data_IF_447895452504
#
_entry.id   IF_447895452504
#
_cell.length_a   1.000
_cell.length_b   1.000
_cell.length_c   1.000
_cell.angle_alpha   90.00
_cell.angle_beta   90.00
_cell.angle_gamma   90.00
#
_symmetry.space_group_name_H-M   'P 1'
#
loop_
_entity.id
_entity.type
_entity.pdbx_description
1 polymer ?
#
# COMPACT_ATOMS: atom_id res chain seq x y z
N UNK A 1 -14.03 -24.23 -59.07
CA UNK A 1 -13.54 -22.88 -59.49
C UNK A 1 -14.34 -22.44 -58.31
N UNK A 2 -13.53 -22.61 -57.46
CA UNK A 2 -13.73 -22.45 -56.08
C UNK A 2 -13.83 -20.93 -55.59
N UNK A 3 -14.84 -20.16 -55.94
CA UNK A 3 -15.70 -18.76 -55.21
C UNK A 3 -15.94 -18.30 -53.86
N UNK A 4 -14.94 -18.70 -53.18
CA UNK A 4 -14.65 -18.36 -51.71
C UNK A 4 -13.05 -18.55 -51.43
N UNK A 5 -13.21 -16.96 -51.39
CA UNK A 5 -11.93 -16.64 -49.99
C UNK A 5 -11.86 -14.98 -49.80
N UNK A 6 -12.08 -14.21 -51.19
CA UNK A 6 -11.31 -12.97 -50.96
C UNK A 6 -12.48 -12.05 -49.97
N UNK A 7 -13.58 -12.41 -50.02
CA UNK A 7 -14.15 -11.50 -48.59
C UNK A 7 -14.09 -11.85 -47.55
N UNK A 8 -13.38 -12.82 -46.96
CA UNK A 8 -12.86 -13.20 -45.71
C UNK A 8 -11.70 -12.12 -45.10
N UNK A 9 -10.70 -11.69 -46.57
CA UNK A 9 -9.57 -11.05 -46.31
C UNK A 9 -9.89 -9.25 -45.90
N UNK A 10 -11.16 -8.98 -46.32
CA UNK A 10 -10.82 -7.18 -46.60
C UNK A 10 -11.60 -6.68 -45.25
N UNK A 11 -10.87 -6.19 -44.55
CA UNK A 11 -11.52 -5.42 -43.56
C UNK A 11 -12.65 -4.50 -43.24
N UNK A 12 -12.97 -3.95 -44.36
CA UNK A 12 -14.04 -3.09 -44.57
C UNK A 12 -14.22 -3.55 -46.06
N UNK A 13 -15.65 -3.49 -46.45
CA UNK A 13 -16.56 -3.93 -47.48
C UNK A 13 -17.55 -3.07 -47.56
N UNK A 14 -17.31 -2.69 -49.37
CA UNK A 14 -18.11 -1.81 -50.08
C UNK A 14 -19.56 -2.43 -50.16
N UNK A 15 -20.30 -1.21 -49.44
CA UNK A 15 -21.71 -1.59 -49.43
C UNK A 15 -22.27 -1.55 -50.86
N UNK A 16 -22.50 -3.05 -51.41
CA UNK A 16 -23.55 -2.80 -52.97
C UNK A 16 -24.84 -2.09 -52.86
N UNK A 17 -25.61 -1.92 -52.06
CA UNK A 17 -26.42 -1.22 -52.00
C UNK A 17 -26.49 0.71 -52.16
N UNK A 18 -26.17 0.72 -53.13
CA UNK A 18 -26.28 2.07 -53.59
C UNK A 18 -25.52 3.50 -53.19
N UNK A 19 -25.09 3.57 -51.91
CA UNK A 19 -24.62 3.91 -51.04
C UNK A 19 -23.42 4.10 -50.74
N UNK A 20 -22.26 3.19 -51.30
CA UNK A 20 -20.75 3.53 -51.59
C UNK A 20 -20.53 3.58 -49.75
N UNK A 21 -21.03 3.42 -49.30
CA UNK A 21 -20.71 2.92 -47.25
C UNK A 21 -19.66 2.16 -47.44
N UNK A 22 -18.38 1.94 -46.48
CA UNK A 22 -17.75 0.78 -45.79
C UNK A 22 -18.22 0.12 -44.55
N UNK A 23 -18.59 -1.09 -44.88
CA UNK A 23 -19.07 -2.14 -43.79
C UNK A 23 -17.90 -2.60 -43.37
N UNK A 24 -17.95 -2.78 -42.01
CA UNK A 24 -17.16 -3.72 -40.69
C UNK A 24 -17.08 -5.23 -41.37
N UNK A 25 -16.29 -5.98 -41.33
CA UNK A 25 -16.67 -7.12 -42.33
C UNK A 25 -15.99 -7.97 -40.51
N UNK A 26 -17.18 -8.26 -39.80
CA UNK A 26 -16.80 -9.28 -38.74
C UNK A 26 -16.39 -10.68 -38.59
N UNK A 27 -16.24 -10.95 -40.13
CA UNK A 27 -15.81 -12.58 -40.26
C UNK A 27 -14.11 -12.07 -40.49
N UNK A 28 -13.96 -10.91 -40.63
CA UNK A 28 -12.26 -10.77 -40.99
C UNK A 28 -11.62 -11.57 -39.59
N UNK A 29 -10.56 -12.01 -39.64
CA UNK A 29 -9.65 -12.34 -38.55
C UNK A 29 -8.79 -10.98 -38.19
N UNK A 30 -8.14 -10.72 -38.76
CA UNK A 30 -7.25 -9.09 -38.56
C UNK A 30 -8.28 -8.26 -37.46
N UNK A 31 -9.61 -8.28 -38.06
CA UNK A 31 -10.65 -7.18 -37.80
C UNK A 31 -10.70 -7.08 -36.08
N UNK A 32 -10.94 -8.83 -36.15
CA UNK A 32 -10.93 -9.53 -34.91
C UNK A 32 -10.07 -9.53 -34.02
N UNK A 33 -8.71 -10.29 -34.08
CA UNK A 33 -7.77 -9.18 -33.58
C UNK A 33 -7.04 -7.97 -33.05
N UNK A 34 -7.47 -6.96 -33.93
CA UNK A 34 -7.51 -5.61 -33.22
C UNK A 34 -8.45 -5.29 -32.37
N UNK A 35 -9.79 -6.22 -32.63
CA UNK A 35 -10.68 -5.97 -31.25
C UNK A 35 -10.75 -7.01 -29.80
N UNK A 36 -10.03 -7.57 -30.24
CA UNK A 36 -9.26 -8.38 -29.04
C UNK A 36 -8.22 -7.72 -28.29
N UNK A 37 -6.87 -7.34 -28.90
CA UNK A 37 -6.07 -6.69 -29.26
C UNK A 37 -6.46 -5.44 -28.04
N UNK A 38 -7.67 -4.48 -28.59
CA UNK A 38 -7.97 -3.34 -28.14
C UNK A 38 -8.57 -3.34 -26.44
N UNK A 39 -8.94 -4.59 -26.49
CA UNK A 39 -9.70 -5.15 -25.02
C UNK A 39 -8.66 -5.47 -24.05
N UNK A 40 -7.96 -5.90 -25.12
CA UNK A 40 -6.36 -6.77 -23.88
C UNK A 40 -5.80 -5.17 -23.34
N UNK A 41 -5.69 -4.19 -24.26
CA UNK A 41 -4.61 -3.40 -24.16
C UNK A 41 -5.72 -2.50 -23.16
N UNK A 42 -6.62 -2.01 -23.57
CA UNK A 42 -7.75 -1.23 -22.76
C UNK A 42 -7.98 -2.01 -21.03
N UNK A 43 -7.95 -2.95 -21.01
CA UNK A 43 -7.64 -4.12 -19.63
C UNK A 43 -6.66 -3.96 -19.06
N UNK A 44 -5.80 -4.14 -19.50
CA UNK A 44 -4.45 -3.78 -18.99
C UNK A 44 -4.41 -2.51 -18.49
N UNK A 45 -4.40 -1.86 -19.04
CA UNK A 45 -4.35 0.18 -18.82
C UNK A 45 -5.07 0.09 -17.79
N UNK A 46 -6.43 -0.32 -17.76
CA UNK A 46 -7.48 0.25 -16.63
C UNK A 46 -7.40 -0.82 -15.48
N UNK A 47 -6.58 -1.88 -15.29
CA UNK A 47 -6.26 -2.82 -14.26
C UNK A 47 -4.95 -2.25 -13.51
N UNK A 48 -3.92 -1.49 -14.33
CA UNK A 48 -2.85 -1.02 -13.99
C UNK A 48 -3.16 0.53 -13.30
N UNK A 49 -4.14 1.09 -13.67
CA UNK A 49 -4.58 2.33 -12.79
C UNK A 49 -5.53 2.10 -11.86
N UNK A 50 -6.28 0.95 -11.55
CA UNK A 50 -6.74 0.26 -10.76
C UNK A 50 -5.83 0.21 -9.35
N UNK A 51 -4.91 -0.47 -9.65
CA UNK A 51 -3.75 -1.01 -8.85
C UNK A 51 -2.83 0.63 -9.14
N UNK A 52 -2.47 1.62 -8.37
CA UNK A 52 -1.30 2.51 -8.32
C UNK A 52 -0.04 2.22 -8.98
N UNK A 53 0.41 1.34 -9.48
CA UNK A 53 1.59 1.44 -9.35
C UNK A 53 2.26 0.64 -11.05
N UNK A 54 1.19 0.74 -11.97
CA UNK A 54 1.85 0.79 -13.07
C UNK A 54 2.43 2.27 -14.30
N UNK A 55 1.75 2.72 -14.00
CA UNK A 55 2.40 4.43 -14.19
C UNK A 55 2.05 5.85 -13.40
N UNK A 56 1.85 4.87 -11.96
CA UNK A 56 1.71 6.45 -10.85
C UNK A 56 2.80 6.70 -10.10
N UNK A 57 3.45 7.88 -9.58
CA UNK A 57 4.74 8.21 -9.56
C UNK A 57 4.30 7.58 -8.21
N UNK A 58 5.71 6.51 -7.84
CA UNK A 58 5.89 5.71 -6.66
C UNK A 58 6.39 6.56 -5.70
N UNK A 59 5.20 6.47 -4.51
CA UNK A 59 5.68 7.58 -3.28
C UNK A 59 7.07 6.85 -2.39
N UNK A 60 8.40 7.86 -2.89
CA UNK A 60 9.23 7.76 -2.52
C UNK A 60 9.16 8.65 -0.98
N UNK A 61 9.73 7.76 -0.12
CA UNK A 61 10.31 8.51 1.52
C UNK A 61 11.86 8.55 1.51
N UNK A 62 11.81 10.04 1.34
CA UNK A 62 13.04 10.71 2.15
C UNK A 62 13.33 10.51 3.29
N UNK A 63 14.70 10.27 3.92
CA UNK A 63 14.67 9.71 5.01
C UNK A 63 15.01 10.76 6.57
N UNK A 64 14.81 11.70 6.07
CA UNK A 64 14.45 13.44 6.87
C UNK A 64 12.89 13.12 6.76
N UNK A 65 12.00 12.96 5.63
CA UNK A 65 10.89 13.13 5.48
C UNK A 65 9.98 11.76 6.61
N UNK A 66 11.01 10.82 6.84
CA UNK A 66 10.67 9.85 7.53
C UNK A 66 10.68 9.83 8.51
N UNK A 67 12.01 10.45 9.09
CA UNK A 67 12.19 10.87 10.64
C UNK A 67 11.17 11.66 11.43
N UNK A 68 10.59 12.55 10.76
CA UNK A 68 9.97 13.84 10.95
C UNK A 68 8.32 13.02 10.68
N UNK A 69 8.00 12.38 9.98
CA UNK A 69 6.75 11.63 10.23
C UNK A 69 6.64 10.67 11.08
N UNK A 70 7.74 10.05 11.64
CA UNK A 70 7.83 8.96 12.47
C UNK A 70 7.66 9.92 14.04
N UNK A 71 8.28 11.20 14.19
CA UNK A 71 8.83 11.92 15.55
C UNK A 71 7.02 12.21 15.73
N UNK A 72 6.70 12.97 14.53
CA UNK A 72 5.16 13.31 14.85
C UNK A 72 3.82 12.56 15.17
N UNK A 73 4.01 10.79 14.80
CA UNK A 73 2.97 10.12 14.94
C UNK A 73 3.46 9.79 15.98
N UNK A 74 4.46 9.28 16.56
CA UNK A 74 5.06 9.17 17.71
C UNK A 74 4.40 9.89 19.18
N UNK A 75 4.50 11.17 18.97
CA UNK A 75 4.01 12.23 19.65
C UNK A 75 2.28 12.44 19.45
N UNK A 76 1.60 11.48 18.64
CA UNK A 76 0.62 11.92 18.66
C UNK A 76 0.39 10.49 19.32
N UNK A 77 0.57 9.59 18.56
CA UNK A 77 0.21 8.31 19.36
C UNK A 77 0.31 8.22 21.17
N UNK A 78 1.67 8.92 21.72
CA UNK A 78 2.01 8.69 22.94
C UNK A 78 1.25 9.40 23.80
N UNK A 79 0.22 10.86 22.97
CA UNK A 79 -0.88 11.28 23.68
C UNK A 79 -2.04 10.79 23.48
N UNK A 80 -2.71 9.83 22.53
CA UNK A 80 -3.01 9.03 22.43
C UNK A 80 -3.48 7.63 23.32
N UNK A 81 -3.45 7.86 24.76
CA UNK A 81 -3.46 6.77 25.54
C UNK A 81 -4.69 5.79 25.82
N UNK A 82 -5.59 5.70 24.07
CA UNK A 82 -6.54 4.64 23.78
C UNK A 82 -5.55 3.34 23.14
N UNK A 83 -4.76 3.59 22.51
CA UNK A 83 -3.86 2.23 21.31
C UNK A 83 -2.59 2.18 22.31
N UNK A 84 -2.09 0.72 22.31
CA UNK A 84 -1.31 0.41 22.74
C UNK A 84 -0.80 -1.19 21.95
N UNK A 85 0.59 -1.58 22.43
CA UNK A 85 1.36 -2.66 21.54
C UNK A 85 0.26 -4.40 21.45
N UNK A 86 -0.23 -4.44 22.58
CA UNK A 86 -1.40 -5.89 22.71
C UNK A 86 -2.73 -5.46 22.02
N UNK A 87 -2.84 -4.13 21.76
CA UNK A 87 -4.60 -3.91 21.49
C UNK A 87 -4.72 -4.25 19.86
N UNK A 88 -5.86 -4.86 19.90
CA UNK A 88 -6.57 -5.55 18.43
C UNK A 88 -5.78 -6.63 17.97
N UNK A 89 -5.34 -7.52 19.02
CA UNK A 89 -4.58 -8.64 18.22
C UNK A 89 -3.88 -8.45 16.75
N UNK A 90 -2.82 -7.68 17.36
CA UNK A 90 -1.69 -7.17 16.53
C UNK A 90 -1.84 -6.21 15.55
N UNK A 91 -3.00 -5.67 15.50
CA UNK A 91 -3.22 -4.61 14.84
C UNK A 91 -2.60 -3.44 15.14
N UNK A 92 -1.62 -3.21 15.50
CA UNK A 92 -0.97 -1.99 16.17
C UNK A 92 0.08 -1.19 15.21
N UNK A 93 0.41 -2.76 14.28
CA UNK A 93 1.37 -1.93 13.41
C UNK A 93 1.19 -1.28 12.14
N UNK A 94 -0.41 -1.61 11.98
CA UNK A 94 -1.23 -0.94 10.70
C UNK A 94 -1.76 0.66 11.33
N UNK A 95 -1.62 0.69 13.17
CA UNK A 95 -1.90 1.89 13.37
C UNK A 95 -0.87 2.84 13.16
N UNK A 96 0.40 2.43 13.51
CA UNK A 96 1.46 3.03 13.31
C UNK A 96 1.68 3.77 12.03
N UNK A 97 1.36 3.10 11.29
CA UNK A 97 1.63 2.78 9.83
C UNK A 97 0.84 4.11 8.74
N UNK A 98 -0.40 4.07 9.38
CA UNK A 98 -1.95 4.91 9.63
C UNK A 98 -0.85 6.35 9.78
N UNK A 99 -0.59 6.62 10.87
CA UNK A 99 -0.28 7.31 11.64
C UNK A 99 0.96 8.01 10.97
N UNK A 100 2.04 7.38 10.92
CA UNK A 100 3.23 7.68 9.93
C UNK A 100 2.72 8.04 8.58
N UNK A 101 1.82 7.47 7.96
CA UNK A 101 1.74 7.79 6.41
C UNK A 101 1.16 9.18 6.14
N UNK A 102 0.06 9.40 7.32
CA UNK A 102 -0.83 10.48 7.52
C UNK A 102 0.11 11.80 7.73
N UNK A 103 1.21 11.73 8.71
CA UNK A 103 2.32 12.56 8.81
C UNK A 103 3.49 12.55 7.47
N UNK A 104 3.00 12.07 6.59
CA UNK A 104 4.04 12.05 4.94
C UNK A 104 4.26 13.36 4.47
N UNK A 105 5.34 14.01 3.78
CA UNK A 105 5.62 15.05 2.98
C UNK A 105 4.06 15.66 2.21
N UNK A 106 2.75 14.79 1.58
CA UNK A 106 2.17 15.52 1.03
C UNK A 106 1.06 14.47 1.47
N UNK A 107 -0.19 14.95 1.76
CA UNK A 107 -1.23 14.14 2.85
C UNK A 107 -2.43 13.84 1.64
N UNK A 108 -2.44 14.49 0.33
CA UNK A 108 -3.50 13.96 -0.85
C UNK A 108 -3.34 12.92 -1.24
N UNK A 109 -2.00 11.87 -1.16
CA UNK A 109 -1.09 10.75 -1.53
C UNK A 109 -0.98 9.66 -0.19
N UNK A 110 -1.66 9.85 0.63
CA UNK A 110 -1.73 9.17 1.91
C UNK A 110 -1.57 7.33 1.74
N UNK A 111 -2.69 7.10 0.70
CA UNK A 111 -2.53 5.68 0.34
C UNK A 111 -0.93 5.22 -0.78
N UNK A 112 -0.17 5.96 -0.78
CA UNK A 112 0.76 5.35 -1.46
C UNK A 112 1.89 5.49 -0.68
N UNK A 113 2.18 6.28 0.21
CA UNK A 113 2.65 6.35 1.31
C UNK A 113 3.12 5.06 2.58
N UNK A 114 1.58 5.05 2.62
CA UNK A 114 1.17 4.01 3.38
C UNK A 114 1.90 2.54 2.80
N UNK A 115 1.46 2.56 1.21
CA UNK A 115 1.93 1.17 0.33
C UNK A 115 3.67 1.44 0.58
N UNK A 116 4.46 2.45 0.37
CA UNK A 116 5.60 2.47 0.12
C UNK A 116 6.67 2.39 1.86
N UNK A 117 5.35 2.04 3.29
CA UNK A 117 6.24 1.82 4.45
C UNK A 117 6.06 0.90 4.86
N UNK A 118 6.71 0.23 5.82
CA UNK A 118 6.71 -1.15 6.69
C UNK A 118 6.96 -1.05 7.95
N UNK A 119 5.75 -1.20 8.38
CA UNK A 119 6.43 -1.32 10.17
C UNK A 119 6.37 -2.77 10.48
N UNK A 120 6.99 -3.66 11.01
CA UNK A 120 6.89 -4.71 11.83
C UNK A 120 7.46 -5.18 13.08
N UNK A 121 7.13 -5.42 13.57
CA UNK A 121 6.96 -6.60 14.77
C UNK A 121 8.63 -7.26 15.45
N UNK A 122 9.50 -6.09 15.78
CA UNK A 122 10.41 -6.78 15.84
C UNK A 122 11.32 -7.35 17.15
N UNK A 123 9.87 -7.01 18.57
CA UNK A 123 10.38 -8.09 19.74
C UNK A 123 9.64 -8.90 19.71
N UNK A 124 9.66 -9.71 21.07
CA UNK A 124 8.14 -10.98 21.01
C UNK A 124 7.32 -10.17 21.54
N UNK A 125 5.71 -10.97 20.72
CA UNK A 125 4.86 -10.40 20.89
C UNK A 125 4.12 -9.39 22.56
N UNK A 126 3.87 -8.72 22.46
CA UNK A 126 3.34 -8.12 23.85
C UNK A 126 2.40 -8.99 24.69
N UNK A 127 2.78 -9.23 26.20
CA UNK A 127 1.72 -10.20 26.64
C UNK A 127 0.47 -8.94 26.96
N UNK A 128 -0.46 -9.74 26.20
CA UNK A 128 -2.10 -8.82 26.63
C UNK A 128 -2.34 -8.94 28.06
N UNK A 129 -2.49 -7.52 29.31
CA UNK A 129 -2.41 -7.21 30.40
C UNK A 129 -3.90 -6.95 30.79
N UNK A 130 -5.01 -6.90 29.53
CA UNK A 130 -6.53 -6.35 29.97
C UNK A 130 -6.85 -7.36 31.16
N UNK A 131 -6.43 -8.47 31.66
CA UNK A 131 -7.21 -9.01 33.31
C UNK A 131 -6.46 -8.89 34.03
N UNK A 132 -4.91 -8.58 34.17
CA UNK A 132 -4.50 -8.03 35.33
C UNK A 132 -3.38 -6.78 35.54
N UNK A 133 -3.60 -5.73 34.65
CA UNK A 133 -3.10 -4.66 34.35
C UNK A 133 -1.34 -5.06 34.07
N UNK A 134 -0.54 -4.26 33.88
CA UNK A 134 0.63 -4.74 33.70
C UNK A 134 0.94 -3.39 33.06
N UNK A 135 2.30 -3.38 32.77
CA UNK A 135 3.77 -2.42 31.35
C UNK A 135 3.43 -3.37 30.37
N UNK A 136 3.04 -3.07 29.47
CA UNK A 136 3.37 -3.52 28.04
C UNK A 136 4.69 -3.12 27.31
N UNK A 137 5.74 -3.66 26.73
CA UNK A 137 6.67 -3.39 26.08
C UNK A 137 6.68 -4.12 24.62
N UNK A 138 6.79 -3.52 23.53
CA UNK A 138 7.10 -3.85 22.10
C UNK A 138 7.93 -3.21 21.47
N UNK A 139 8.75 -3.69 20.23
CA UNK A 139 9.62 -2.95 19.30
C UNK A 139 9.50 -3.32 18.34
N UNK A 140 8.64 -1.66 17.48
CA UNK A 140 8.37 -1.99 16.05
C UNK A 140 10.24 -1.21 15.12
N UNK A 141 9.96 -2.38 14.32
CA UNK A 141 10.88 -2.03 13.00
C UNK A 141 10.26 -1.02 11.73
N UNK A 142 11.05 0.69 11.54
CA UNK A 142 10.22 0.99 10.46
C UNK A 142 10.88 1.61 9.29
N UNK A 143 10.82 0.93 8.36
CA UNK A 143 11.40 1.24 6.93
C UNK A 143 10.32 1.99 5.50
N UNK A 144 10.87 2.15 4.88
CA UNK A 144 10.03 2.53 3.78
C UNK A 144 11.00 2.57 2.73
N UNK A 145 10.53 2.55 1.16
CA UNK A 145 10.65 2.66 -0.21
C UNK A 145 11.25 4.35 -0.52
N UNK A 146 12.27 4.08 -1.06
CA UNK A 146 13.06 5.01 -1.70
C UNK A 146 14.36 5.96 -0.51
N UNK A 147 14.44 4.91 0.91
CA UNK A 147 15.39 5.56 1.23
C UNK A 147 15.97 3.76 2.14
N UNK A 148 16.85 3.97 3.17
CA UNK A 148 17.72 2.89 3.42
C UNK A 148 17.91 3.39 4.88
N UNK A 149 17.39 4.52 5.16
CA UNK A 149 16.93 4.62 6.76
C UNK A 149 16.03 3.58 7.32
N UNK A 150 16.31 3.25 8.95
CA UNK A 150 15.11 2.45 9.47
C UNK A 150 15.41 3.14 11.04
N UNK A 151 14.19 3.07 11.69
CA UNK A 151 14.15 3.36 13.07
C UNK A 151 13.62 2.04 13.49
N UNK A 152 13.44 2.14 14.81
CA UNK A 152 13.13 1.62 16.24
C UNK A 152 12.24 1.88 16.79
N UNK A 153 11.15 1.69 16.81
CA UNK A 153 10.19 2.82 17.93
C UNK A 153 9.81 1.57 19.08
N UNK A 154 10.43 1.76 19.99
CA UNK A 154 10.04 0.68 21.63
C UNK A 154 8.58 1.69 22.05
N UNK A 155 7.78 0.93 21.84
CA UNK A 155 6.61 1.42 22.56
C UNK A 155 6.57 0.61 24.57
N UNK A 156 6.75 1.62 25.00
CA UNK A 156 5.75 1.73 26.30
C UNK A 156 4.59 1.75 26.97
N UNK A 157 3.99 0.83 27.05
CA UNK A 157 2.09 1.02 27.32
C UNK A 157 1.95 0.59 28.68
N UNK A 158 1.51 1.64 30.03
CA UNK A 158 1.04 0.71 31.63
C UNK A 158 -0.69 1.16 31.41
N UNK A 159 -1.10 0.52 32.17
CA UNK A 159 -2.72 0.11 31.73
C UNK A 159 -2.24 -0.71 33.83
N UNK A 160 -3.62 0.09 34.63
CA UNK A 160 -3.95 -0.47 35.61
C UNK A 160 -5.39 -2.03 34.71
N UNK A 161 -5.02 -2.27 36.17
CA UNK A 161 -6.26 -3.38 36.52
C UNK A 161 -8.08 -2.77 36.26
N UNK A 162 -8.60 -3.78 35.00
CA UNK A 162 -9.91 -2.83 34.78
C UNK A 162 -10.05 -1.99 34.34
N UNK A 163 -9.36 -0.92 33.47
CA UNK A 163 -8.95 0.48 32.91
C UNK A 163 -9.21 -0.66 31.39
N UNK A 164 -9.95 0.25 30.48
CA UNK A 164 -10.28 -0.16 29.13
C UNK A 164 -8.70 0.29 28.37
N UNK A 165 -8.61 1.52 28.54
CA UNK A 165 -7.52 2.30 28.13
C UNK A 165 -6.10 2.38 28.77
N UNK A 166 -5.18 2.65 28.40
CA UNK A 166 -3.73 2.56 29.02
C UNK A 166 -3.63 4.21 29.67
N UNK A 167 -3.03 4.08 30.74
CA UNK A 167 -2.71 5.31 31.49
C UNK A 167 -1.79 6.29 31.15
N UNK A 168 -0.70 5.29 30.61
CA UNK A 168 0.60 6.20 29.67
C UNK A 168 0.52 5.19 28.66
N UNK A 169 1.11 6.07 27.50
CA UNK A 169 1.71 5.24 26.52
C UNK A 169 2.53 6.44 26.07
N UNK A 170 4.39 5.38 26.10
CA UNK A 170 5.25 6.16 25.55
C UNK A 170 6.08 5.94 24.56
N UNK A 171 6.33 6.22 23.22
CA UNK A 171 7.10 6.03 22.03
C UNK A 171 8.25 6.40 21.92
N UNK A 172 9.30 5.49 22.43
CA UNK A 172 11.01 6.25 22.13
C UNK A 172 11.45 5.89 20.67
N UNK A 173 12.24 6.62 19.90
CA UNK A 173 12.52 6.37 18.97
C UNK A 173 14.43 6.48 19.01
N UNK A 174 14.99 5.13 18.15
CA UNK A 174 15.72 5.33 17.90
C UNK A 174 16.27 5.09 16.37
N UNK A 175 17.39 5.96 15.92
CA UNK A 175 17.94 6.14 14.55
C UNK A 175 18.20 4.96 13.59
N UNK A 176 18.18 3.55 14.29
CA UNK A 176 18.77 2.54 13.87
C UNK A 176 17.58 1.78 13.96
N UNK A 177 18.00 0.45 12.90
CA UNK A 177 16.82 -0.56 13.13
C UNK A 177 17.47 -1.30 14.85
N UNK A 178 15.68 -2.43 14.56
CA UNK A 178 15.72 -3.18 16.37
C UNK A 178 16.75 -4.13 16.11
N UNK A 179 17.18 -4.05 17.29
CA UNK A 179 18.47 -4.88 17.46
C UNK A 179 18.01 -6.26 17.60
N UNK A 180 18.19 -6.77 16.40
CA UNK A 180 17.04 -8.79 16.04
C UNK A 180 15.85 -8.66 15.00
N UNK A 181 15.67 -7.31 14.16
CA UNK A 181 15.28 -7.55 13.12
C UNK A 181 16.33 -7.85 12.52
N UNK A 182 15.81 -9.03 11.22
CA UNK A 182 16.62 -8.51 9.90
C UNK A 182 16.53 -8.48 8.99
N UNK A 183 17.39 -7.40 8.50
CA UNK A 183 17.12 -6.27 7.83
C UNK A 183 16.57 -6.73 6.32
N UNK A 184 15.47 -6.36 5.63
CA UNK A 184 14.16 -6.67 4.15
C UNK A 184 16.01 -6.55 3.51
N UNK A 185 16.09 -7.46 2.59
CA UNK A 185 17.20 -7.86 1.75
C UNK A 185 16.22 -6.58 0.52
N UNK A 186 17.07 -5.47 -0.21
CA UNK A 186 17.01 -4.85 -1.17
C UNK A 186 16.84 -5.68 -2.40
#
# INVERSE_FOLDING_TARGET
>A
MSVHDEDSEKVFLRSKWGTGRYVYNPYNPVGRMLIVLSLVIGGVVLYGYSRSGFLGPSASWEAEDLRLAVIDASEELSGASQFGPASGGGMYPEILRSHIAENGPVPAQESLYEEALVVELASDPPRDGMLKGGAEIAAYNVTASGTDAAFCLNVHAERQRRHVHYDTVSIDMDEHACPGAEAPTP
#
